data_IF_951617366052
#
_entry.id   IF_951617366052
#
_cell.length_a   1.000
_cell.length_b   1.000
_cell.length_c   1.000
_cell.angle_alpha   90.00
_cell.angle_beta   90.00
_cell.angle_gamma   90.00
#
_symmetry.space_group_name_H-M   'P 1'
#
loop_
_entity.id
_entity.type
_entity.pdbx_description
1 polymer ?
#
# COMPACT_ATOMS: atom_id res chain seq x y z
N UNK A 1 -10.45 -0.15 -1.99
CA UNK A 1 -8.98 -0.78 -2.36
C UNK A 1 -7.86 -0.63 -1.65
N UNK A 2 -6.49 -1.37 -1.32
CA UNK A 2 -5.98 -1.36 -0.29
C UNK A 2 -4.84 0.19 -0.63
N UNK A 3 -5.22 0.69 -1.88
CA UNK A 3 -4.16 1.53 -1.69
C UNK A 3 -4.79 2.97 -1.41
N UNK A 4 -6.19 3.00 -1.22
CA UNK A 4 -6.60 4.65 -0.87
C UNK A 4 -6.32 4.93 0.88
N UNK A 5 -6.09 6.13 0.00
CA UNK A 5 -5.46 6.70 1.38
C UNK A 5 -6.06 7.39 2.86
N UNK A 6 -5.67 6.70 3.74
CA UNK A 6 -3.99 6.31 4.34
C UNK A 6 -4.11 4.74 3.42
N UNK A 7 -2.87 4.01 2.72
CA UNK A 7 -3.25 3.18 2.19
C UNK A 7 -3.22 2.12 3.58
N UNK A 8 -3.34 0.39 3.50
CA UNK A 8 -4.14 -0.43 4.26
C UNK A 8 -3.65 -1.76 3.88
N UNK A 9 -2.23 -2.21 5.01
CA UNK A 9 -1.92 -3.58 4.61
C UNK A 9 -2.01 -4.53 6.01
N UNK A 10 -2.70 -5.55 6.77
CA UNK A 10 -2.95 -5.93 7.46
C UNK A 10 -1.86 -7.22 7.82
N UNK A 11 -1.20 -7.98 8.44
CA UNK A 11 -0.78 -9.37 9.04
C UNK A 11 -1.82 -10.23 9.04
N UNK A 12 -1.57 -11.72 8.56
CA UNK A 12 -2.49 -12.60 9.35
C UNK A 12 -4.54 -12.49 8.81
N UNK A 13 -4.92 -12.66 9.57
CA UNK A 13 -6.23 -12.65 9.33
C UNK A 13 -6.84 -10.96 10.19
N UNK A 14 -7.16 -10.51 9.62
CA UNK A 14 -7.75 -9.24 10.37
C UNK A 14 -8.71 -8.21 9.69
N UNK A 15 -10.04 -8.49 11.11
CA UNK A 15 -11.10 -7.85 9.95
C UNK A 15 -11.33 -6.46 10.23
N UNK A 16 -10.73 -5.57 10.53
CA UNK A 16 -10.22 -4.20 10.66
C UNK A 16 -9.65 -3.78 9.41
N UNK A 17 -9.11 -4.83 8.32
CA UNK A 17 -8.71 -4.53 7.43
C UNK A 17 -9.67 -4.35 5.91
N UNK A 18 -11.13 -4.63 6.39
CA UNK A 18 -11.87 -4.89 5.60
C UNK A 18 -12.57 -3.09 4.84
N UNK A 19 -12.06 -2.90 3.48
CA UNK A 19 -12.44 -1.85 2.69
C UNK A 19 -13.16 -2.25 1.06
N UNK A 20 -14.82 -2.81 1.77
CA UNK A 20 -15.28 -3.76 0.57
C UNK A 20 -14.71 -5.17 -0.30
N UNK A 21 -13.57 -5.42 0.52
CA UNK A 21 -12.73 -6.28 0.31
C UNK A 21 -11.70 -6.43 1.58
N UNK A 22 -10.48 -7.59 1.62
CA UNK A 22 -10.09 -7.73 2.47
C UNK A 22 -8.62 -7.39 2.07
N UNK A 23 -7.68 -6.31 2.83
CA UNK A 23 -6.32 -6.20 2.32
C UNK A 23 -5.39 -6.45 3.73
N UNK A 24 -5.70 -7.73 4.02
CA UNK A 24 -4.92 -8.60 5.15
C UNK A 24 -4.10 -9.64 4.58
N UNK A 25 -3.04 -10.67 5.42
CA UNK A 25 -2.65 -11.61 4.19
C UNK A 25 -3.59 -12.60 4.14
N UNK A 26 -4.23 -13.14 5.08
CA UNK A 26 -5.69 -14.24 5.21
C UNK A 26 -6.32 -14.37 3.64
N UNK A 27 -6.68 -12.68 3.22
CA UNK A 27 -7.64 -12.89 2.00
C UNK A 27 -6.91 -13.24 0.88
N UNK A 28 -5.90 -13.50 0.35
CA UNK A 28 -5.13 -14.74 -0.32
C UNK A 28 -6.05 -16.18 -0.18
N UNK A 29 -6.06 -16.45 0.89
CA UNK A 29 -6.63 -18.13 1.12
C UNK A 29 -8.29 -18.12 0.90
N UNK A 30 -8.50 -16.81 1.33
CA UNK A 30 -10.48 -17.04 1.34
C UNK A 30 -10.28 -16.21 0.01
N UNK A 31 -9.98 -15.44 -1.04
CA UNK A 31 -10.06 -15.31 -2.27
C UNK A 31 -10.73 -14.00 -2.46
N UNK A 32 -10.75 -13.15 -1.20
CA UNK A 32 -11.52 -12.21 -0.96
C UNK A 32 -10.59 -10.38 -0.90
N UNK A 33 -9.54 -10.67 -1.65
CA UNK A 33 -8.23 -9.41 -1.52
C UNK A 33 -8.72 -8.99 -2.18
N UNK A 34 -8.94 -7.63 -2.32
CA UNK A 34 -8.82 -6.25 -3.00
C UNK A 34 -8.39 -6.58 -4.33
N UNK A 35 -8.76 -6.17 -5.54
CA UNK A 35 -7.94 -6.18 -6.89
C UNK A 35 -6.57 -5.51 -6.87
N UNK A 36 -6.14 -4.73 -6.10
CA UNK A 36 -5.26 -4.06 -5.64
C UNK A 36 -3.58 -4.60 -4.67
N UNK A 37 -4.61 -5.29 -3.52
CA UNK A 37 -3.61 -6.28 -2.74
C UNK A 37 -2.42 -6.48 -3.50
N UNK A 38 -2.14 -7.30 -4.34
CA UNK A 38 -0.79 -7.83 -4.53
C UNK A 38 -0.13 -6.31 -4.99
N UNK A 39 -0.50 -6.06 -5.99
CA UNK A 39 0.54 -4.65 -6.28
C UNK A 39 0.44 -3.29 -5.00
N UNK A 40 0.09 -3.68 -3.93
CA UNK A 40 0.08 -2.50 -3.11
C UNK A 40 0.80 -3.08 -1.54
N UNK A 41 0.20 -4.73 -1.10
CA UNK A 41 0.70 -5.01 0.27
C UNK A 41 1.39 -5.77 -0.22
N UNK A 42 1.73 -6.66 -1.32
CA UNK A 42 3.10 -7.32 -1.80
C UNK A 42 4.11 -6.85 -2.79
N UNK A 43 4.04 -5.52 -3.11
CA UNK A 43 4.90 -4.91 -3.84
C UNK A 43 6.13 -4.94 -2.79
N UNK A 44 7.36 -5.16 -3.29
CA UNK A 44 8.76 -6.00 -3.25
C UNK A 44 8.80 -5.16 -1.53
N UNK A 45 9.70 -6.71 -1.35
CA UNK A 45 10.48 -6.35 -0.23
C UNK A 45 11.62 -5.14 -0.48
N UNK A 46 11.75 -4.63 0.59
CA UNK A 46 12.94 -3.00 0.03
C UNK A 46 14.25 -3.64 0.25
N UNK A 47 14.36 -4.73 -0.34
CA UNK A 47 15.99 -5.95 -0.88
C UNK A 47 15.46 -6.95 -1.75
N UNK A 48 15.42 -6.07 -3.23
CA UNK A 48 16.04 -6.54 -4.14
C UNK A 48 15.56 -5.41 -5.45
N UNK A 49 16.56 -4.50 -5.71
CA UNK A 49 17.34 -4.64 -6.97
C UNK A 49 18.49 -3.76 -6.24
N UNK A 50 19.82 -3.67 -6.37
CA UNK A 50 20.93 -3.43 -6.15
C UNK A 50 21.13 -2.11 -8.01
N UNK A 51 21.67 -0.64 -7.16
CA UNK A 51 22.50 0.23 -8.87
C UNK A 51 21.22 0.09 -9.80
N UNK A 52 20.07 1.05 -9.82
CA UNK A 52 20.00 2.10 -10.91
C UNK A 52 19.74 3.29 -10.19
N UNK A 53 20.53 4.31 -10.68
CA UNK A 53 20.69 5.76 -10.55
C UNK A 53 19.25 6.19 -11.10
N UNK A 54 18.55 6.59 -9.91
CA UNK A 54 17.62 7.74 -10.56
C UNK A 54 17.10 7.76 -9.12
N UNK A 55 17.63 8.92 -8.32
CA UNK A 55 17.29 9.43 -6.86
C UNK A 55 15.81 10.52 -8.14
N UNK A 56 14.47 10.18 -7.52
CA UNK A 56 13.55 11.00 -7.24
C UNK A 56 12.34 10.53 -6.51
N UNK A 57 11.95 11.38 -5.43
CA UNK A 57 11.04 11.48 -4.71
C UNK A 57 10.98 10.70 -3.24
N UNK A 58 11.72 10.98 -2.51
CA UNK A 58 11.36 10.63 -1.11
C UNK A 58 10.53 12.44 -0.66
N UNK A 59 9.58 12.06 -0.06
CA UNK A 59 9.08 12.94 0.97
C UNK A 59 7.79 14.51 0.14
N UNK A 60 6.77 13.78 -0.21
CA UNK A 60 5.56 15.00 -0.06
C UNK A 60 5.69 16.05 0.96
N UNK A 61 5.28 17.01 0.50
CA UNK A 61 3.97 18.09 0.34
C UNK A 61 3.84 18.75 -0.81
N UNK A 62 2.47 18.64 -1.51
CA UNK A 62 1.83 19.58 -1.80
C UNK A 62 0.45 19.84 -1.09
N UNK A 63 0.61 21.04 0.08
CA UNK A 63 -0.74 21.63 0.13
C UNK A 63 0.09 23.27 0.29
N UNK A 64 -0.62 24.12 -0.53
CA UNK A 64 0.19 25.80 -0.33
C UNK A 64 -1.16 26.26 0.41
N UNK A 65 -0.34 27.33 1.48
CA UNK A 65 -1.40 27.96 1.68
C UNK A 65 -0.24 29.62 1.61
N UNK A 66 -0.64 30.41 0.80
CA UNK A 66 -0.53 31.47 0.65
C UNK A 66 -0.85 32.35 1.89
N UNK A 67 -0.70 32.85 2.65
CA UNK A 67 -1.30 34.17 3.45
C UNK A 67 -0.43 35.16 3.38
N UNK A 68 -0.68 36.65 2.53
CA UNK A 68 -0.30 38.21 2.96
C UNK A 68 -0.31 38.88 4.15
#
# INVERSE_FOLDING_TARGET
>A
SCKAAPALCCGGYNLSCFRGCFCDEACVSFGDCCSDYNSTCKGLPDVLIVNVRLRASLDKPEEAVLYT
#
